data_IF_267882666558
#
_entry.id   IF_267882666558
#
_cell.length_a   1.000
_cell.length_b   1.000
_cell.length_c   1.000
_cell.angle_alpha   90.00
_cell.angle_beta   90.00
_cell.angle_gamma   90.00
#
_symmetry.space_group_name_H-M   'P 1'
#
loop_
_entity.id
_entity.type
_entity.pdbx_description
1 polymer ?
#
# COMPACT_ATOMS: atom_id res chain seq x y z
N UNK A 1 -14.14 16.92 -12.08
CA UNK A 1 -13.76 15.74 -11.11
C UNK A 1 -13.40 14.39 -12.99
N UNK A 2 -12.45 14.12 -12.67
CA UNK A 2 -12.28 13.04 -14.21
C UNK A 2 -11.74 12.18 -13.30
N UNK A 3 -12.34 10.72 -13.66
CA UNK A 3 -12.25 9.51 -13.43
C UNK A 3 -11.56 8.52 -14.91
N UNK A 4 -10.69 7.62 -14.89
CA UNK A 4 -10.35 7.32 -15.76
C UNK A 4 -9.56 5.89 -15.12
N UNK A 5 -10.06 4.58 -15.80
CA UNK A 5 -10.00 3.26 -15.05
C UNK A 5 -9.05 2.29 -16.24
N UNK A 6 -8.60 1.57 -15.98
CA UNK A 6 -7.67 0.39 -16.74
C UNK A 6 -7.23 -0.52 -16.33
N UNK A 7 -6.70 -1.14 -16.92
CA UNK A 7 -6.89 -2.86 -16.08
C UNK A 7 -5.02 -2.80 -16.91
N UNK A 8 -4.03 -3.33 -15.89
CA UNK A 8 -3.17 -3.96 -16.12
C UNK A 8 -1.90 -5.18 -15.40
N UNK A 9 -1.09 -5.25 -15.66
CA UNK A 9 -0.35 -6.12 -14.64
C UNK A 9 0.43 -5.44 -13.94
N UNK A 10 0.24 -5.15 -12.62
CA UNK A 10 0.71 -4.46 -11.74
C UNK A 10 2.38 -4.86 -11.14
N UNK A 11 2.62 -6.34 -11.87
CA UNK A 11 3.97 -6.63 -11.66
C UNK A 11 4.64 -6.12 -12.36
N UNK A 12 4.06 -5.64 -13.83
CA UNK A 12 4.75 -5.15 -15.22
C UNK A 12 4.14 -3.84 -15.61
N UNK A 13 3.46 -3.47 -14.72
CA UNK A 13 2.93 -1.80 -15.75
C UNK A 13 3.53 -0.91 -15.12
N UNK A 14 3.54 0.13 -15.53
CA UNK A 14 4.05 1.73 -15.32
C UNK A 14 3.18 2.66 -15.47
N UNK A 15 2.90 3.64 -14.32
CA UNK A 15 2.06 4.58 -14.97
C UNK A 15 3.03 5.33 -15.78
N UNK A 16 1.88 5.88 -16.71
CA UNK A 16 2.28 7.01 -18.17
C UNK A 16 2.37 8.40 -17.97
N UNK A 17 1.18 8.65 -16.83
CA UNK A 17 0.26 10.25 -16.75
C UNK A 17 0.71 10.07 -15.71
N UNK A 18 0.45 11.87 -15.65
CA UNK A 18 0.19 12.07 -14.00
C UNK A 18 -1.10 12.19 -13.39
N UNK A 19 -1.49 12.20 -11.86
CA UNK A 19 -2.68 12.37 -11.17
C UNK A 19 -2.84 13.28 -10.33
N UNK A 20 -3.45 13.69 -9.88
CA UNK A 20 -3.83 14.37 -8.68
C UNK A 20 -3.72 13.26 -7.45
N UNK A 21 -4.20 12.05 -7.64
CA UNK A 21 -4.68 11.54 -6.52
C UNK A 21 -4.38 9.89 -7.00
N UNK A 22 -3.31 8.71 -6.58
CA UNK A 22 -3.28 7.75 -6.64
C UNK A 22 -3.58 6.93 -5.58
N UNK A 23 -4.58 5.77 -5.53
CA UNK A 23 -5.09 5.33 -4.34
C UNK A 23 -4.75 3.81 -4.84
N UNK A 24 -3.92 3.14 -3.74
CA UNK A 24 -4.18 1.32 -3.72
C UNK A 24 -4.02 1.07 -2.30
N UNK A 25 -5.43 0.36 -2.59
CA UNK A 25 -5.83 -0.66 -1.99
C UNK A 25 -5.36 -2.01 -1.60
N UNK A 26 -5.25 -2.37 -0.56
CA UNK A 26 -4.86 -4.00 -0.41
C UNK A 26 -4.64 -4.81 -1.93
N UNK A 27 -3.39 -3.85 -2.31
CA UNK A 27 -2.74 -4.53 -3.69
C UNK A 27 -1.35 -4.74 -3.34
N UNK A 28 -0.83 -4.71 -3.00
CA UNK A 28 0.96 -4.86 -2.67
C UNK A 28 1.45 -5.76 -2.38
N UNK A 29 0.59 -6.80 -1.46
CA UNK A 29 0.41 -8.25 -0.92
C UNK A 29 0.85 -8.98 -2.37
N UNK A 30 0.21 -8.56 -3.27
CA UNK A 30 0.52 -9.74 -4.16
C UNK A 30 1.56 -9.37 -5.49
N UNK A 31 2.59 -8.19 -5.78
CA UNK A 31 3.43 -7.84 -5.91
C UNK A 31 4.64 -8.45 -5.18
N UNK A 32 5.59 -8.54 -6.37
CA UNK A 32 6.98 -9.09 -6.44
C UNK A 32 7.91 -8.38 -5.13
N UNK A 33 8.90 -8.70 -4.45
CA UNK A 33 9.15 -7.61 -3.26
C UNK A 33 10.24 -6.76 -4.19
N UNK A 34 10.97 -7.43 -5.70
CA UNK A 34 12.24 -6.98 -6.45
C UNK A 34 11.33 -5.58 -7.37
N UNK A 35 9.86 -5.35 -6.65
CA UNK A 35 8.99 -4.52 -8.14
C UNK A 35 8.37 -3.72 -6.83
N UNK A 36 8.23 -3.72 -5.79
CA UNK A 36 7.71 -2.93 -4.85
C UNK A 36 8.53 -1.24 -4.79
N UNK A 37 9.74 -1.63 -5.27
CA UNK A 37 10.43 -0.29 -4.98
C UNK A 37 10.43 0.46 -6.05
N UNK A 38 10.37 -0.17 -7.28
CA UNK A 38 10.13 0.36 -8.81
C UNK A 38 8.84 1.33 -8.63
N UNK A 39 7.82 0.39 -8.18
CA UNK A 39 6.00 0.62 -8.31
C UNK A 39 6.01 1.83 -7.36
N UNK A 40 6.42 1.87 -6.35
CA UNK A 40 6.08 3.04 -5.35
C UNK A 40 6.98 4.95 -5.74
N UNK A 41 8.01 4.36 -6.55
CA UNK A 41 8.84 5.51 -7.38
C UNK A 41 8.22 6.02 -8.47
N UNK A 42 7.20 5.13 -8.99
CA UNK A 42 6.78 5.01 -10.08
C UNK A 42 5.58 5.72 -9.73
N UNK A 43 4.43 5.88 -8.77
CA UNK A 43 3.62 6.37 -8.06
C UNK A 43 3.76 7.27 -7.53
N UNK A 44 5.06 7.82 -7.13
CA UNK A 44 5.26 8.96 -6.36
C UNK A 44 5.84 10.08 -7.35
N UNK A 45 6.33 9.67 -8.33
CA UNK A 45 6.91 10.51 -9.68
C UNK A 45 5.27 10.63 -10.47
N UNK A 46 4.56 10.17 -10.79
CA UNK A 46 3.44 10.54 -11.47
C UNK A 46 2.41 11.23 -10.50
N UNK A 47 2.51 11.08 -9.02
CA UNK A 47 1.42 12.65 -8.44
C UNK A 47 2.29 13.80 -8.57
N UNK A 48 1.13 14.58 -9.66
CA UNK A 48 1.26 16.02 -9.25
C UNK A 48 1.85 16.49 -7.87
N UNK A 49 2.61 17.45 -7.69
CA UNK A 49 3.06 18.68 -6.84
C UNK A 49 1.69 19.03 -6.74
N UNK A 50 1.97 18.64 -4.81
CA UNK A 50 0.27 19.19 -3.97
C UNK A 50 -0.54 18.00 -4.15
N UNK A 51 -0.74 16.62 -5.32
CA UNK A 51 -1.78 15.54 -4.70
C UNK A 51 -1.03 14.57 -4.05
N UNK A 52 -1.94 13.87 -3.82
CA UNK A 52 -2.33 12.66 -3.17
C UNK A 52 -1.70 11.33 -3.23
N UNK A 53 -1.17 10.52 -2.01
CA UNK A 53 -0.87 8.90 -2.50
C UNK A 53 -2.03 8.38 -0.89
N UNK A 54 -3.03 7.81 -1.55
CA UNK A 54 -3.57 6.44 -0.40
C UNK A 54 -3.54 5.53 -0.83
N UNK A 55 -2.97 4.89 0.70
CA UNK A 55 -2.56 3.55 -0.01
C UNK A 55 -2.97 2.41 1.40
N UNK A 56 -3.39 1.53 1.41
CA UNK A 56 -3.58 0.31 2.60
C UNK A 56 -3.00 -0.89 1.93
N UNK A 57 -1.92 -1.16 2.88
CA UNK A 57 -0.83 -2.24 2.91
C UNK A 57 -0.79 -3.26 3.78
N UNK A 58 -1.03 -4.82 3.66
CA UNK A 58 -0.15 -5.77 4.71
C UNK A 58 0.32 -5.56 4.95
N UNK A 59 0.92 -6.08 6.21
CA UNK A 59 2.07 -5.24 7.39
C UNK A 59 2.33 -6.99 7.60
N UNK A 60 3.73 -7.68 8.56
CA UNK A 60 4.26 -8.31 9.24
C UNK A 60 5.13 -7.46 10.23
N UNK A 61 4.72 -7.70 11.42
CA UNK A 61 5.27 -7.20 12.62
C UNK A 61 5.82 -8.60 13.73
N UNK A 62 5.99 -8.65 14.87
CA UNK A 62 6.82 -9.58 15.52
C UNK A 62 5.44 -9.45 16.28
N UNK A 63 4.52 -8.88 16.83
CA UNK A 63 3.30 -8.73 17.49
C UNK A 63 1.99 -9.43 16.51
N UNK A 64 2.38 -9.02 15.31
CA UNK A 64 1.34 -9.58 14.14
C UNK A 64 1.97 -10.16 12.91
N UNK A 65 2.26 -11.68 13.13
CA UNK A 65 2.88 -12.54 12.00
C UNK A 65 1.57 -12.24 11.11
N UNK A 66 1.79 -12.77 9.59
CA UNK A 66 1.07 -12.36 8.65
C UNK A 66 0.41 -14.03 8.24
N UNK A 67 -0.95 -14.41 8.73
CA UNK A 67 -1.68 -15.47 8.94
C UNK A 67 -1.57 -16.32 7.20
N UNK A 68 -1.28 -15.22 6.33
CA UNK A 68 -1.57 -15.82 4.66
C UNK A 68 0.30 -15.97 3.96
N UNK A 69 -0.05 -16.40 2.84
CA UNK A 69 0.98 -16.54 2.42
C UNK A 69 0.75 -15.73 0.95
N UNK A 70 1.71 -14.03 1.25
CA UNK A 70 1.81 -13.19 0.81
C UNK A 70 3.07 -13.09 0.13
N UNK A 71 3.02 -12.72 -0.95
CA UNK A 71 4.23 -12.49 -1.70
C UNK A 71 5.18 -11.18 -0.85
N UNK A 72 4.56 -9.64 -0.85
CA UNK A 72 4.79 -9.08 -0.01
C UNK A 72 4.23 -8.52 0.92
N UNK A 73 5.23 -8.02 2.06
CA UNK A 73 4.33 -7.49 3.42
C UNK A 73 5.26 -6.13 3.79
N UNK A 74 4.89 -5.73 4.42
CA UNK A 74 5.71 -4.03 4.70
C UNK A 74 5.83 -4.77 6.51
N UNK A 75 6.87 -4.05 6.71
CA UNK A 75 7.57 -4.18 8.23
C UNK A 75 7.32 -2.42 8.55
N UNK A 76 7.49 -2.77 10.02
CA UNK A 76 6.97 -1.40 10.63
C UNK A 76 7.81 -0.15 10.31
N UNK A 77 7.29 0.49 10.08
CA UNK A 77 7.56 1.98 9.11
C UNK A 77 8.18 1.81 7.76
N UNK A 78 7.72 0.70 7.35
CA UNK A 78 8.63 0.70 6.43
C UNK A 78 7.93 1.33 4.57
N UNK A 79 6.17 1.66 5.08
CA UNK A 79 6.16 2.27 3.49
C UNK A 79 6.07 3.56 4.46
N UNK A 80 6.35 4.18 5.62
CA UNK A 80 6.40 5.05 6.18
C UNK A 80 8.39 6.27 5.27
N UNK A 81 8.66 5.57 5.41
CA UNK A 81 10.15 5.68 5.11
C UNK A 81 10.12 6.32 3.27
N UNK A 82 9.21 5.46 2.59
CA UNK A 82 9.26 5.38 1.33
C UNK A 82 8.85 7.06 1.00
N UNK A 83 8.03 7.96 2.38
CA UNK A 83 7.24 8.99 1.94
C UNK A 83 7.66 9.83 2.85
N UNK A 84 8.92 10.12 3.31
CA UNK A 84 9.43 10.70 4.83
C UNK A 84 9.82 12.04 3.93
N UNK A 85 9.95 12.07 2.85
CA UNK A 85 9.89 13.51 2.53
C UNK A 85 8.33 14.23 1.70
N UNK A 86 7.16 13.22 2.29
CA UNK A 86 6.09 13.95 1.10
C UNK A 86 5.33 14.06 2.88
N UNK A 87 4.09 14.82 2.94
CA UNK A 87 3.26 15.59 3.75
C UNK A 87 2.39 14.49 4.46
N UNK A 88 3.10 13.75 5.65
CA UNK A 88 1.71 12.85 5.94
C UNK A 88 0.65 13.45 6.28
N UNK A 89 -0.19 13.27 5.63
CA UNK A 89 -1.50 13.53 6.46
C UNK A 89 -2.36 12.54 7.29
N UNK A 90 -2.09 11.48 7.37
CA UNK A 90 -2.15 10.39 8.18
C UNK A 90 -1.53 9.36 8.12
N UNK A 91 -1.04 8.51 8.98
CA UNK A 91 -0.36 7.22 9.21
C UNK A 91 -0.99 6.98 10.15
N UNK A 92 -1.15 5.04 10.03
CA UNK A 92 -1.15 4.32 11.65
C UNK A 92 -0.77 2.77 10.76
N UNK A 93 -0.51 2.16 11.80
CA UNK A 93 -0.58 0.48 11.43
C UNK A 93 -1.27 -0.40 12.11
N UNK A 94 -2.47 -0.22 12.10
CA UNK A 94 -3.48 -0.32 12.88
C UNK A 94 -3.75 -2.29 12.73
N UNK A 95 -4.59 -2.96 13.17
CA UNK A 95 -5.09 -4.03 12.92
C UNK A 95 -6.09 -4.23 12.32
N UNK A 96 -6.54 -5.24 11.27
CA UNK A 96 -7.54 -5.61 10.20
C UNK A 96 -8.09 -6.86 10.68
N UNK A 97 -9.28 -6.97 10.06
CA UNK A 97 -9.74 -7.96 10.56
C UNK A 97 -10.16 -8.81 8.96
N UNK A 98 -9.66 -9.96 8.49
CA UNK A 98 -9.89 -10.32 7.47
C UNK A 98 -10.83 -11.35 7.06
N UNK A 99 -11.51 -11.82 6.17
CA UNK A 99 -13.01 -12.52 6.40
C UNK A 99 -12.74 -13.78 6.36
N UNK A 100 -11.45 -14.59 6.64
CA UNK A 100 -11.16 -15.87 6.73
C UNK A 100 -10.91 -16.11 8.47
N UNK A 101 -11.44 -17.52 8.57
CA UNK A 101 -11.52 -17.58 10.24
C UNK A 101 -10.19 -18.68 10.47
N UNK A 102 -9.89 -18.27 11.84
CA UNK A 102 -8.98 -19.97 12.22
C UNK A 102 -9.74 -20.99 12.31
N UNK A 103 -8.62 -22.07 13.30
CA UNK A 103 -9.59 -23.20 13.54
C UNK A 103 -10.48 -23.05 14.71
N UNK A 104 -10.66 -21.93 15.22
CA UNK A 104 -11.29 -21.59 16.49
C UNK A 104 -12.24 -21.31 16.21
N UNK A 105 -12.76 -20.42 14.56
CA UNK A 105 -13.67 -20.31 14.16
C UNK A 105 -13.56 -18.70 14.70
N UNK A 106 -12.60 -17.88 15.23
CA UNK A 106 -12.15 -16.49 15.37
C UNK A 106 -11.98 -16.48 13.75
N UNK A 107 -11.82 -14.73 13.82
CA UNK A 107 -11.53 -14.18 12.29
C UNK A 107 -10.06 -14.10 12.53
N UNK A 108 -9.11 -14.17 11.49
CA UNK A 108 -7.63 -13.76 11.46
C UNK A 108 -7.76 -12.05 11.24
N UNK A 109 -6.85 -12.02 11.92
CA UNK A 109 -6.56 -10.58 12.04
C UNK A 109 -5.20 -10.53 11.26
N UNK A 110 -4.63 -9.28 10.99
CA UNK A 110 -3.19 -8.90 10.72
C UNK A 110 -3.42 -7.04 10.49
N UNK A 111 -1.92 -6.86 10.69
CA UNK A 111 -1.33 -5.18 10.55
C UNK A 111 -1.67 -4.88 9.22
N UNK A 112 -2.20 -3.66 9.14
CA UNK A 112 -1.90 -2.78 7.95
C UNK A 112 -1.25 -1.56 8.11
N UNK A 113 -0.90 -0.99 7.02
CA UNK A 113 -0.27 0.24 6.94
C UNK A 113 -1.25 0.93 6.28
N UNK A 114 -1.98 1.96 6.79
CA UNK A 114 -2.87 2.83 6.14
C UNK A 114 -2.25 4.31 6.07
N UNK A 115 -2.17 4.94 4.64
CA UNK A 115 -1.39 6.20 4.68
C UNK A 115 -1.81 7.24 3.77
N UNK A 116 -2.18 8.27 4.11
CA UNK A 116 -2.55 9.31 3.18
C UNK A 116 -1.64 10.25 3.31
N UNK A 117 -0.60 10.34 2.06
CA UNK A 117 0.50 11.48 1.81
C UNK A 117 0.18 12.33 1.01
N UNK A 118 0.60 13.98 0.73
CA UNK A 118 0.93 14.77 -0.11
C UNK A 118 2.21 15.10 -0.27
N UNK A 119 2.01 15.18 -1.87
CA UNK A 119 3.54 15.65 -2.39
C UNK A 119 3.93 16.72 -2.16
N UNK A 120 4.75 17.24 -1.59
CA UNK A 120 5.32 18.64 -1.26
C UNK A 120 5.44 19.22 -2.70
#
# INVERSE_FOLDING_TARGET
LELQAGTYDINSASLEQDYDWIISTVVFMFLERNRVSDIIHNIQERTRTGGYNLIVAAMVTEDAPCPMNFSFTFGAGELKEYYRDWELVKYNEDFGQLHKRDENGNFLKMRFATMLARKK
#
